data_IF_204154580934
#
_entry.id   IF_204154580934
#
_cell.length_a   1.000
_cell.length_b   1.000
_cell.length_c   1.000
_cell.angle_alpha   90.00
_cell.angle_beta   90.00
_cell.angle_gamma   90.00
#
_symmetry.space_group_name_H-M   'P 1'
#
loop_
_entity.id
_entity.type
_entity.pdbx_description
1 polymer ?
#
# COMPACT_ATOMS: atom_id res chain seq x y z
N UNK A 1 -4.61 -10.89 10.88
CA UNK A 1 -4.33 -10.22 10.06
C UNK A 1 -6.11 -9.27 9.78
N UNK A 2 -6.67 -9.75 9.19
CA UNK A 2 -7.85 -8.71 8.54
C UNK A 2 -8.31 -8.28 9.90
N UNK A 3 -8.40 -9.07 10.85
CA UNK A 3 -9.47 -8.27 12.51
C UNK A 3 -8.28 -6.90 12.91
N UNK A 4 -6.37 -6.81 12.53
CA UNK A 4 -5.76 -5.80 12.93
C UNK A 4 -6.28 -5.02 11.69
N UNK A 5 -6.45 -5.34 10.63
CA UNK A 5 -6.82 -4.15 9.89
C UNK A 5 -7.74 -3.82 9.71
N UNK A 6 -9.32 -4.56 10.34
CA UNK A 6 -10.15 -3.85 10.86
C UNK A 6 -10.25 -2.63 11.78
N UNK A 7 -9.69 -3.30 12.57
CA UNK A 7 -9.40 -2.53 13.89
C UNK A 7 -9.14 -1.34 13.57
N UNK A 8 -7.65 -1.25 12.99
CA UNK A 8 -6.93 0.11 12.14
C UNK A 8 -8.12 1.04 11.77
N UNK A 9 -8.79 0.79 10.58
CA UNK A 9 -10.04 0.81 9.75
C UNK A 9 -10.94 2.00 11.06
N UNK A 10 -11.72 1.05 11.99
CA UNK A 10 -12.29 1.43 12.85
C UNK A 10 -11.88 2.59 13.37
N UNK A 11 -10.83 2.54 13.94
CA UNK A 11 -9.95 3.84 14.36
C UNK A 11 -9.85 4.87 13.41
N UNK A 12 -9.79 4.93 12.47
CA UNK A 12 -9.68 6.05 11.25
C UNK A 12 -11.23 6.48 10.84
N UNK A 13 -11.90 5.76 10.75
CA UNK A 13 -13.37 5.76 10.55
C UNK A 13 -13.87 6.74 11.47
N UNK A 14 -13.49 6.42 13.05
CA UNK A 14 -14.31 6.62 13.95
C UNK A 14 -13.95 8.40 14.39
N UNK A 15 -12.06 8.73 13.64
CA UNK A 15 -11.65 9.89 13.74
C UNK A 15 -12.54 10.90 12.57
N UNK A 16 -12.84 10.36 11.63
CA UNK A 16 -13.24 10.68 10.36
C UNK A 16 -14.55 11.37 10.83
N UNK A 17 -15.61 10.59 11.00
CA UNK A 17 -16.89 10.77 12.01
C UNK A 17 -16.93 11.97 13.18
N UNK A 18 -15.87 12.15 13.87
CA UNK A 18 -15.60 12.97 14.06
C UNK A 18 -15.31 14.35 13.87
N UNK A 19 -14.99 14.23 12.63
CA UNK A 19 -14.57 15.72 12.17
C UNK A 19 -14.80 15.89 10.88
N UNK A 20 -16.13 15.52 10.68
CA UNK A 20 -17.11 15.51 9.40
C UNK A 20 -17.48 17.19 9.14
N UNK A 21 -17.83 17.92 10.20
CA UNK A 21 -18.46 19.14 9.80
C UNK A 21 -17.09 20.23 10.72
N UNK A 22 -15.96 19.97 10.36
CA UNK A 22 -15.13 20.74 10.79
C UNK A 22 -14.01 21.14 9.63
N UNK A 23 -13.29 22.12 10.17
CA UNK A 23 -12.01 22.43 9.11
C UNK A 23 -11.14 21.92 10.29
N UNK A 24 -10.33 20.98 8.75
CA UNK A 24 -8.83 20.36 9.40
C UNK A 24 -7.94 20.81 8.67
N UNK A 25 -7.06 20.74 9.56
CA UNK A 25 -5.26 21.40 9.36
C UNK A 25 -4.64 20.22 9.61
N UNK A 26 -3.59 19.70 8.39
CA UNK A 26 -2.63 18.70 8.66
C UNK A 26 -1.55 19.14 9.09
N UNK A 27 -0.76 18.52 10.35
CA UNK A 27 0.42 19.45 10.87
C UNK A 27 1.84 17.86 10.40
N UNK A 28 2.81 18.15 9.33
CA UNK A 28 3.40 17.05 8.70
C UNK A 28 2.59 16.31 7.68
N UNK A 29 3.55 16.67 6.35
CA UNK A 29 3.33 16.34 5.19
C UNK A 29 4.01 15.28 4.74
N UNK A 30 4.66 14.94 5.48
CA UNK A 30 5.15 13.29 4.96
C UNK A 30 4.58 12.00 4.81
N UNK A 31 4.70 10.91 4.79
CA UNK A 31 4.34 9.67 4.10
C UNK A 31 2.55 9.91 5.34
N UNK A 32 2.59 9.98 6.42
CA UNK A 32 1.30 10.09 7.56
C UNK A 32 0.20 10.99 6.94
N UNK A 33 1.12 12.03 7.24
CA UNK A 33 -0.02 13.15 6.41
C UNK A 33 -0.84 12.81 5.64
N UNK A 34 0.02 12.51 4.46
CA UNK A 34 -0.29 12.25 2.82
C UNK A 34 -1.54 10.88 2.63
N UNK A 35 -1.14 9.98 3.59
CA UNK A 35 -1.77 9.16 3.53
C UNK A 35 -3.50 9.53 4.22
N UNK A 36 -3.02 9.93 5.56
CA UNK A 36 -4.54 10.88 6.24
C UNK A 36 -5.35 11.51 5.66
N UNK A 37 -4.63 12.41 4.07
CA UNK A 37 -5.30 13.25 3.70
C UNK A 37 -5.80 12.49 2.79
N UNK A 38 -5.13 11.53 1.92
CA UNK A 38 -5.91 10.64 1.02
C UNK A 38 -7.25 9.77 1.56
N UNK A 39 -7.11 8.92 2.64
CA UNK A 39 -7.66 8.46 3.37
C UNK A 39 -8.90 9.16 3.65
N UNK A 40 -9.00 10.17 4.21
CA UNK A 40 -10.09 11.13 4.51
C UNK A 40 -10.97 11.89 3.22
N UNK A 41 -10.11 11.91 2.74
CA UNK A 41 -11.05 12.65 0.81
C UNK A 41 -11.78 11.41 0.09
N UNK A 42 -10.74 10.09 -0.07
CA UNK A 42 -11.18 8.94 -0.66
C UNK A 42 -12.59 8.24 -0.23
N UNK A 43 -12.58 8.04 1.37
CA UNK A 43 -13.33 7.15 2.10
C UNK A 43 -14.30 8.24 2.75
N UNK A 44 -14.17 9.51 3.04
CA UNK A 44 -15.25 10.39 3.39
C UNK A 44 -15.70 11.67 2.98
N UNK A 45 -15.09 11.95 1.90
CA UNK A 45 -15.24 13.76 0.98
C UNK A 45 -14.36 14.58 2.05
N UNK A 46 -13.81 13.69 3.11
CA UNK A 46 -13.15 15.23 3.56
C UNK A 46 -11.79 16.14 3.33
N UNK A 47 -11.69 16.90 2.85
CA UNK A 47 -10.47 17.66 2.43
C UNK A 47 -10.05 18.28 3.48
N UNK A 48 -9.08 18.60 3.88
CA UNK A 48 -7.93 19.48 4.25
C UNK A 48 -7.97 20.75 4.27
N UNK A 49 -8.50 21.62 4.88
CA UNK A 49 -8.34 23.27 4.32
C UNK A 49 -6.46 23.32 4.36
N UNK A 50 -5.96 22.93 5.20
CA UNK A 50 -4.61 23.32 5.11
C UNK A 50 -3.60 22.41 5.25
N UNK A 51 -2.20 22.56 4.92
CA UNK A 51 -0.79 21.39 5.24
C UNK A 51 -0.13 22.83 5.81
N UNK A 52 0.46 22.20 6.69
CA UNK A 52 1.76 22.97 7.51
C UNK A 52 2.89 21.89 7.21
N UNK A 53 4.01 22.69 7.15
CA UNK A 53 5.19 21.44 6.94
C UNK A 53 6.09 22.10 7.03
N UNK A 54 7.41 21.49 7.78
CA UNK A 54 8.40 22.17 7.77
C UNK A 54 9.20 22.20 7.06
N UNK A 55 9.23 20.82 6.05
CA UNK A 55 10.27 20.50 4.86
C UNK A 55 9.28 20.40 3.38
N UNK A 56 9.95 21.61 2.45
CA UNK A 56 9.57 21.78 1.32
C UNK A 56 10.47 21.07 0.04
N UNK A 57 8.97 20.05 -0.42
CA UNK A 57 9.97 19.50 -1.41
C UNK A 57 9.12 19.62 -3.27
N UNK A 58 9.75 20.25 -3.73
CA UNK A 58 9.10 21.07 -5.06
C UNK A 58 8.40 19.80 -5.87
N UNK A 59 8.55 18.44 -5.98
CA UNK A 59 8.25 17.83 -5.87
C UNK A 59 6.48 16.85 -5.71
N UNK A 60 6.16 17.24 -4.79
CA UNK A 60 5.40 17.25 -4.21
C UNK A 60 4.02 18.10 -4.85
N UNK A 61 3.21 17.34 -5.74
CA UNK A 61 1.79 18.32 -5.83
C UNK A 61 1.19 18.60 -5.14
N UNK A 62 1.11 19.80 -4.78
CA UNK A 62 -0.08 20.31 -4.01
C UNK A 62 -1.28 20.19 -3.85
N UNK A 63 -2.40 19.40 -3.43
CA UNK A 63 -3.96 20.14 -4.04
C UNK A 63 -4.73 21.22 -2.86
N UNK A 64 -3.41 21.21 -2.32
CA UNK A 64 -4.31 21.74 -0.69
C UNK A 64 -3.24 23.39 -0.29
N UNK A 65 -3.55 24.25 -0.02
CA UNK A 65 -2.82 25.53 0.45
C UNK A 65 -1.72 25.03 1.37
N UNK A 66 -0.32 25.52 1.19
CA UNK A 66 0.67 24.79 2.14
C UNK A 66 0.77 26.24 2.32
N UNK A 67 1.51 25.71 3.96
CA UNK A 67 2.19 26.62 5.00
C UNK A 67 3.07 26.26 5.30
N UNK A 68 4.47 27.38 5.38
CA UNK A 68 5.57 26.76 5.55
C UNK A 68 6.56 27.12 7.03
N UNK A 69 5.32 27.29 7.83
CA UNK A 69 5.60 28.03 9.10
C UNK A 69 4.95 27.38 10.30
N UNK A 70 5.30 27.73 11.67
CA UNK A 70 4.39 26.82 12.56
C UNK A 70 3.42 27.91 12.22
N UNK A 71 2.46 26.41 13.06
CA UNK A 71 1.16 26.87 13.51
C UNK A 71 0.60 27.78 13.47
N UNK A 72 1.13 29.05 14.09
CA UNK A 72 1.34 30.01 14.45
C UNK A 72 1.52 31.40 14.35
N UNK A 73 1.96 31.00 12.87
CA UNK A 73 2.23 32.26 11.82
C UNK A 73 1.20 32.64 11.00
N UNK A 74 -0.26 32.18 11.33
CA UNK A 74 -1.14 32.29 10.34
C UNK A 74 -1.99 33.56 11.23
N UNK A 75 -2.95 33.94 9.98
CA UNK A 75 -3.89 34.65 11.00
C UNK A 75 -5.01 34.20 11.80
N UNK A 76 -4.64 34.38 13.02
CA UNK A 76 -5.52 32.79 13.96
C UNK A 76 -6.82 33.06 13.78
N UNK A 77 -7.42 34.08 12.85
CA UNK A 77 -9.02 33.67 12.93
C UNK A 77 -9.52 32.66 11.75
N UNK A 78 -8.51 32.37 11.25
CA UNK A 78 -8.95 30.91 10.17
C UNK A 78 -8.67 29.67 10.72
N UNK A 79 -8.00 29.54 11.62
CA UNK A 79 -7.75 28.35 12.57
C UNK A 79 -8.35 28.18 13.94
N UNK A 80 -8.61 29.26 14.26
CA UNK A 80 -9.06 28.87 15.91
C UNK A 80 -10.25 28.08 16.08
N UNK A 81 -11.14 27.58 14.88
CA UNK A 81 -11.87 26.41 15.42
C UNK A 81 -11.29 25.66 14.54
N UNK A 82 -10.48 25.34 13.82
CA UNK A 82 -9.72 23.78 13.18
C UNK A 82 -9.80 22.69 14.23
N UNK A 83 -9.93 21.95 13.44
CA UNK A 83 -9.26 20.22 14.21
C UNK A 83 -7.71 19.93 13.55
N UNK A 84 -7.04 20.06 14.56
CA UNK A 84 -5.29 19.46 14.14
C UNK A 84 -5.11 18.15 14.11
N UNK A 85 -4.73 17.63 13.21
CA UNK A 85 -4.37 16.11 12.88
C UNK A 85 -2.49 16.25 12.85
N UNK A 86 -2.04 15.89 13.68
CA UNK A 86 -0.95 15.78 13.70
C UNK A 86 0.15 14.11 13.50
N UNK A 87 0.60 14.52 12.52
CA UNK A 87 0.98 13.52 11.14
C UNK A 87 2.73 13.62 11.52
N UNK A 88 3.57 13.87 12.61
CA UNK A 88 4.74 14.22 12.68
C UNK A 88 5.82 13.39 13.33
N UNK A 89 6.71 12.87 13.26
CA UNK A 89 6.85 12.33 14.88
C UNK A 89 7.66 12.54 15.82
N UNK A 90 7.90 13.70 15.90
CA UNK A 90 8.39 14.86 16.99
C UNK A 90 6.99 15.70 16.91
N UNK A 91 6.21 15.40 18.12
CA UNK A 91 5.19 15.95 18.42
C UNK A 91 5.06 16.43 19.54
N UNK A 92 6.31 16.15 20.48
CA UNK A 92 6.33 16.52 21.95
C UNK A 92 5.83 17.97 22.10
N UNK A 93 6.76 19.08 21.06
CA UNK A 93 7.04 20.16 21.49
C UNK A 93 5.71 20.96 20.81
N UNK A 94 5.85 20.31 19.99
CA UNK A 94 4.20 20.74 19.00
C UNK A 94 2.98 20.60 19.81
N UNK A 95 2.61 19.41 20.61
CA UNK A 95 1.72 19.21 21.47
C UNK A 95 1.32 20.26 22.80
N UNK A 96 2.69 20.66 23.36
CA UNK A 96 2.81 22.05 24.13
C UNK A 96 2.28 23.10 23.83
N UNK A 97 2.92 23.65 22.88
CA UNK A 97 2.66 24.48 22.02
C UNK A 97 1.09 24.60 21.79
N UNK A 98 0.07 23.50 20.93
CA UNK A 98 -1.30 23.46 20.85
C UNK A 98 -1.69 24.00 22.11
N UNK A 99 -1.38 22.72 23.55
CA UNK A 99 -2.01 23.02 24.54
C UNK A 99 -1.84 24.35 25.23
N UNK A 100 -0.46 25.05 25.35
CA UNK A 100 -0.63 26.47 25.53
C UNK A 100 -1.23 27.73 24.99
N UNK A 101 -1.65 26.65 23.82
CA UNK A 101 -2.59 27.88 22.91
C UNK A 101 -4.60 27.35 22.92
N UNK A 102 -4.94 26.80 23.90
CA UNK A 102 -5.89 26.36 24.40
C UNK A 102 -6.39 25.23 23.44
N UNK A 103 -5.89 24.85 22.70
CA UNK A 103 -5.96 23.13 22.11
C UNK A 103 -6.19 22.15 22.53
N UNK A 104 -7.13 21.47 23.20
CA UNK A 104 -7.28 20.14 23.88
C UNK A 104 -7.22 18.82 23.29
N UNK A 105 -6.82 17.75 23.32
CA UNK A 105 -6.24 16.39 22.94
C UNK A 105 -7.08 15.45 22.54
N UNK A 106 -7.62 14.98 21.97
CA UNK A 106 -8.54 14.18 21.35
C UNK A 106 -9.87 15.29 20.92
N UNK A 107 -9.75 16.13 21.48
CA UNK A 107 -11.11 17.23 20.86
C UNK A 107 -10.62 18.45 19.74
N UNK A 108 -9.69 18.85 20.05
CA UNK A 108 -9.32 20.09 18.87
C UNK A 108 -7.75 19.88 18.14
N UNK A 109 -7.16 19.02 18.50
CA UNK A 109 -6.21 18.10 18.29
C UNK A 109 -6.09 16.69 17.93
N UNK A 110 -5.52 15.65 17.09
CA UNK A 110 -5.24 14.03 17.37
C UNK A 110 -3.78 14.19 16.89
N UNK A 111 -3.19 13.28 17.48
CA UNK A 111 -2.20 12.62 17.35
C UNK A 111 -2.60 11.04 16.30
N UNK A 112 -2.13 11.28 15.31
CA UNK A 112 -2.93 10.10 14.51
C UNK A 112 -1.49 8.95 14.34
N UNK A 113 -0.82 9.23 14.45
CA UNK A 113 0.31 7.99 14.84
C UNK A 113 -0.37 7.23 16.17
N UNK A 114 -0.55 7.93 17.49
CA UNK A 114 -0.86 7.67 18.23
C UNK A 114 -2.08 6.83 18.57
N UNK A 115 -3.14 7.91 17.70
CA UNK A 115 -4.46 7.02 17.45
C UNK A 115 -4.75 5.40 16.78
N UNK A 116 -3.58 5.59 15.62
CA UNK A 116 -3.49 4.47 15.00
C UNK A 116 -3.17 3.06 15.51
N UNK A 117 -1.26 3.58 16.00
CA UNK A 117 -0.56 2.34 16.54
C UNK A 117 -0.69 2.26 18.18
N UNK A 118 -1.26 3.13 19.10
CA UNK A 118 -1.38 3.67 20.56
C UNK A 118 -0.02 4.41 20.89
N UNK A 119 0.15 4.39 22.42
CA UNK A 119 1.53 4.96 22.77
C UNK A 119 2.35 4.80 22.40
N UNK A 120 2.50 3.58 22.93
CA UNK A 120 4.08 2.82 22.45
C UNK A 120 4.66 2.47 21.05
N UNK A 121 4.17 3.13 19.95
CA UNK A 121 4.42 3.23 18.87
C UNK A 121 6.40 4.06 18.74
N UNK A 122 7.08 3.50 17.69
CA UNK A 122 8.27 4.39 17.56
C UNK A 122 8.17 5.85 17.24
N UNK A 123 8.14 6.59 17.62
CA UNK A 123 8.40 7.72 17.12
C UNK A 123 9.40 8.26 16.12
N UNK A 124 10.55 7.50 15.87
CA UNK A 124 11.25 7.57 14.93
C UNK A 124 11.14 7.09 13.98
N UNK A 125 10.48 6.03 13.91
CA UNK A 125 9.48 5.81 12.13
C UNK A 125 7.99 6.20 11.77
N UNK A 126 8.35 7.38 10.84
CA UNK A 126 7.25 8.39 10.55
C UNK A 126 6.62 7.53 9.30
N UNK A 127 6.93 6.64 9.09
CA UNK A 127 6.17 5.86 7.98
C UNK A 127 4.86 4.93 8.53
N UNK A 128 3.64 5.58 8.34
CA UNK A 128 2.70 5.01 8.91
C UNK A 128 2.90 3.13 7.95
N UNK A 129 3.03 3.13 7.07
CA UNK A 129 2.77 1.93 6.16
C UNK A 129 3.88 1.12 7.43
N UNK A 130 5.50 1.49 7.37
CA UNK A 130 6.12 0.43 7.71
C UNK A 130 5.69 0.38 9.02
N UNK A 131 5.07 1.14 10.40
CA UNK A 131 4.54 1.17 11.75
C UNK A 131 3.95 -0.36 11.81
N UNK A 132 2.77 0.21 10.70
CA UNK A 132 1.75 -0.82 10.88
C UNK A 132 2.17 -2.52 10.44
N UNK A 133 3.12 -2.39 9.44
CA UNK A 133 4.05 -3.56 9.15
C UNK A 133 4.45 -4.16 10.11
N UNK A 134 5.29 -3.27 10.81
CA UNK A 134 6.35 -3.98 12.29
C UNK A 134 4.91 -4.15 13.20
N UNK A 135 3.98 -3.98 13.57
CA UNK A 135 2.65 -4.31 14.10
C UNK A 135 2.24 -5.78 13.84
N UNK A 136 2.27 -5.90 12.53
CA UNK A 136 2.19 -7.72 11.92
C UNK A 136 3.05 -8.55 12.36
N UNK A 137 4.29 -8.33 12.13
CA UNK A 137 5.69 -8.95 12.48
C UNK A 137 5.38 -9.03 13.28
N UNK A 138 5.12 -8.30 14.50
CA UNK A 138 5.01 -8.55 16.07
C UNK A 138 4.09 -9.44 16.52
N UNK A 139 2.78 -8.97 16.12
CA UNK A 139 1.24 -9.97 16.62
C UNK A 139 1.63 -11.78 15.53
N UNK A 140 2.17 -11.62 14.49
CA UNK A 140 2.01 -12.88 13.50
C UNK A 140 3.67 -13.67 13.93
N UNK A 141 4.36 -12.67 14.33
CA UNK A 141 6.25 -13.39 13.72
C UNK A 141 6.35 -13.38 12.05
N UNK A 142 5.59 -12.50 11.63
CA UNK A 142 6.29 -12.36 10.12
C UNK A 142 7.62 -11.29 9.99
N UNK A 143 8.65 -12.24 8.46
CA UNK A 143 9.34 -11.15 8.55
C UNK A 143 8.92 -10.72 6.99
N UNK A 144 8.56 -9.43 6.96
CA UNK A 144 7.44 -8.86 5.78
C UNK A 144 8.66 -7.31 5.83
N UNK A 145 9.13 -6.76 6.75
CA UNK A 145 9.38 -5.19 6.71
C UNK A 145 10.64 -4.91 6.08
N UNK A 146 11.30 -5.32 6.49
CA UNK A 146 12.96 -5.32 5.98
C UNK A 146 13.11 -5.23 5.09
N UNK A 147 13.66 -4.56 3.92
CA UNK A 147 14.36 -4.81 2.95
C UNK A 147 15.14 -5.52 2.64
N UNK A 148 15.30 -6.34 1.69
CA UNK A 148 16.72 -7.10 1.02
C UNK A 148 17.39 -6.33 -0.67
N UNK A 149 18.41 -5.67 0.05
CA UNK A 149 19.41 -5.59 -1.14
C UNK A 149 19.74 -6.35 -2.50
N UNK A 150 19.17 -6.52 -3.86
CA UNK A 150 19.29 -7.26 -4.41
C UNK A 150 21.42 -7.80 -4.64
N UNK A 151 21.95 -6.72 -4.07
CA UNK A 151 23.82 -7.69 -3.65
C UNK A 151 23.83 -8.54 -2.27
N UNK A 152 22.58 -8.42 -1.59
CA UNK A 152 22.28 -9.67 -0.48
C UNK A 152 20.89 -11.09 -0.81
N UNK A 153 20.62 -10.98 -2.42
CA UNK A 153 20.45 -12.31 -2.70
C UNK A 153 21.08 -13.48 -3.04
N UNK A 154 21.03 -14.71 -2.67
CA UNK A 154 21.88 -16.16 -2.50
C UNK A 154 22.55 -16.10 -4.10
N UNK A 155 20.95 -15.80 -4.47
CA UNK A 155 21.06 -15.67 -6.28
C UNK A 155 20.43 -14.47 -7.00
N UNK A 156 21.21 -14.55 -7.72
CA UNK A 156 20.55 -12.78 -8.53
C UNK A 156 20.51 -13.14 -10.47
N UNK A 157 19.55 -12.05 -11.05
CA UNK A 157 19.90 -12.24 -12.64
C UNK A 157 19.98 -10.35 -12.63
N UNK A 158 20.11 -10.32 -13.89
CA UNK A 158 20.12 -9.23 -14.63
C UNK A 158 18.78 -8.02 -14.52
N UNK A 159 18.48 -7.18 -14.40
CA UNK A 159 16.98 -6.46 -13.88
C UNK A 159 16.75 -7.40 -12.82
N UNK A 160 16.89 -7.28 -11.42
CA UNK A 160 16.29 -7.73 -10.48
C UNK A 160 15.80 -6.45 -9.71
N UNK A 161 15.20 -6.98 -8.75
CA UNK A 161 14.67 -5.52 -8.03
C UNK A 161 15.04 -5.74 -6.52
N UNK A 162 15.18 -4.82 -5.43
CA UNK A 162 15.08 -4.99 -4.20
C UNK A 162 13.81 -5.41 -4.00
N UNK A 163 13.90 -6.34 -2.60
CA UNK A 163 12.80 -6.74 -1.93
C UNK A 163 12.53 -5.53 -1.42
N UNK A 164 11.14 -5.13 -2.12
CA UNK A 164 10.24 -4.15 -1.10
C UNK A 164 8.87 -4.51 -1.26
N UNK A 165 8.32 -4.21 0.03
CA UNK A 165 6.82 -5.10 0.44
C UNK A 165 6.00 -3.70 0.58
N UNK A 166 4.66 -4.05 0.21
CA UNK A 166 3.76 -2.34 0.05
C UNK A 166 2.69 -3.58 0.95
N UNK A 167 2.28 -2.46 2.11
CA UNK A 167 1.16 -2.56 3.46
C UNK A 167 -0.18 -3.11 2.77
N UNK A 168 -0.83 -3.77 3.46
CA UNK A 168 -2.61 -4.15 3.41
C UNK A 168 -3.09 -2.37 2.81
N UNK A 169 -2.67 -1.11 4.46
CA UNK A 169 -2.70 -0.51 3.64
C UNK A 169 -2.80 0.38 2.55
N UNK A 170 -1.40 0.14 1.46
CA UNK A 170 -1.10 0.59 0.06
C UNK A 170 -2.32 -0.30 -0.59
N UNK A 171 -1.97 -1.48 -0.66
CA UNK A 171 -3.07 -2.75 -1.79
C UNK A 171 -4.52 -2.41 -1.28
N UNK A 172 -5.19 -2.73 -0.48
CA UNK A 172 -6.60 -2.66 -0.73
C UNK A 172 -7.42 -1.18 -1.13
N UNK A 173 -6.43 0.12 -1.03
CA UNK A 173 -6.96 1.07 -1.86
C UNK A 173 -6.93 0.91 -3.31
N UNK A 174 -5.71 0.24 -3.43
CA UNK A 174 -5.98 -0.38 -5.21
C UNK A 174 -6.37 -1.28 -5.59
N UNK A 175 -7.30 -1.98 -5.10
CA UNK A 175 -7.89 -2.79 -5.43
C UNK A 175 -9.46 -2.18 -5.24
N UNK A 176 -9.82 -1.52 -4.37
CA UNK A 176 -11.08 -0.62 -3.75
C UNK A 176 -11.04 0.45 -5.47
N UNK A 177 -10.00 0.97 -5.97
CA UNK A 177 -10.23 2.03 -7.17
C UNK A 177 -9.78 1.04 -8.47
N UNK A 178 -10.22 -0.24 -8.13
CA UNK A 178 -10.29 -1.42 -9.68
C UNK A 178 -11.69 -1.79 -9.61
N UNK A 179 -12.58 -1.56 -8.70
CA UNK A 179 -13.72 -2.32 -7.95
C UNK A 179 -13.44 -3.56 -7.77
N UNK A 180 -12.38 -3.73 -7.28
CA UNK A 180 -12.29 -5.37 -7.54
C UNK A 180 -13.32 -5.88 -6.27
N UNK A 181 -14.28 -6.88 -6.50
CA UNK A 181 -14.97 -7.47 -5.68
C UNK A 181 -15.00 -8.88 -5.66
N UNK A 182 -13.84 -9.36 -5.09
CA UNK A 182 -13.99 -10.75 -5.70
C UNK A 182 -14.47 -11.47 -5.56
N UNK A 183 -14.90 -12.76 -6.35
CA UNK A 183 -15.94 -13.27 -6.61
C UNK A 183 -15.24 -15.08 -5.74
N UNK A 184 -16.08 -15.82 -5.61
CA UNK A 184 -15.44 -17.30 -5.28
C UNK A 184 -14.36 -17.89 -5.73
N UNK A 185 -14.21 -17.64 -7.11
CA UNK A 185 -13.47 -18.57 -8.23
C UNK A 185 -12.22 -17.36 -8.76
N UNK A 186 -12.47 -16.19 -7.80
CA UNK A 186 -10.90 -14.95 -8.17
C UNK A 186 -9.63 -15.65 -7.28
N UNK A 187 -8.74 -15.35 -8.62
CA UNK A 187 -7.61 -15.96 -8.11
C UNK A 187 -6.59 -14.58 -8.26
N UNK A 188 -5.09 -14.25 -7.41
CA UNK A 188 -4.53 -13.36 -7.80
C UNK A 188 -3.09 -13.92 -7.92
N UNK A 189 -2.66 -13.29 -8.58
CA UNK A 189 -0.79 -14.32 -9.04
C UNK A 189 0.05 -12.76 -8.91
N UNK A 190 0.98 -12.74 -8.03
CA UNK A 190 2.18 -11.77 -8.06
C UNK A 190 3.68 -12.59 -8.05
N UNK A 191 4.24 -11.56 -9.56
CA UNK A 191 5.40 -11.94 -9.78
C UNK A 191 6.35 -10.72 -9.14
N UNK A 192 7.11 -11.83 -8.45
CA UNK A 192 8.25 -11.15 -7.46
C UNK A 192 7.59 -11.05 -6.14
N UNK A 193 6.83 -12.32 -5.62
CA UNK A 193 6.05 -11.83 -4.49
C UNK A 193 6.98 -11.81 -3.00
N UNK A 194 8.15 -11.67 -3.29
CA UNK A 194 9.15 -10.98 -2.07
C UNK A 194 8.87 -12.73 -0.70
N UNK A 195 8.88 -11.80 -0.23
CA UNK A 195 8.66 -11.93 1.24
C UNK A 195 6.79 -12.45 1.56
N UNK A 196 6.49 -12.27 0.76
CA UNK A 196 4.91 -12.63 0.72
C UNK A 196 3.62 -11.45 1.06
N UNK A 197 4.14 -10.36 1.74
CA UNK A 197 3.19 -9.62 2.53
C UNK A 197 1.76 -9.11 1.53
N UNK A 198 1.67 -9.10 0.11
CA UNK A 198 1.07 -8.89 -1.05
C UNK A 198 0.56 -10.00 -0.78
N UNK A 199 0.49 -11.38 -0.99
CA UNK A 199 -0.23 -12.54 -1.06
C UNK A 199 -1.09 -12.59 0.45
N UNK A 200 -0.40 -12.39 1.39
CA UNK A 200 -1.38 -12.18 2.40
C UNK A 200 -2.04 -10.72 2.75
N UNK A 201 -2.03 -9.66 2.24
CA UNK A 201 -3.16 -8.71 1.60
C UNK A 201 -4.47 -9.09 0.50
N UNK A 202 -3.78 -9.72 -0.08
CA UNK A 202 -5.06 -10.54 -1.61
C UNK A 202 -5.54 -11.46 -0.14
N UNK A 203 -5.23 -12.39 0.63
CA UNK A 203 -6.03 -13.29 1.23
C UNK A 203 -7.34 -12.39 2.05
N UNK A 204 -6.37 -11.57 2.65
CA UNK A 204 -7.82 -10.92 3.65
C UNK A 204 -8.21 -9.89 2.66
N UNK A 205 -8.38 -9.69 1.82
CA UNK A 205 -9.34 -8.39 0.92
C UNK A 205 -10.19 -9.60 0.38
N UNK A 206 -10.28 -10.70 0.22
CA UNK A 206 -11.30 -11.10 -0.03
C UNK A 206 -11.10 -12.62 -1.17
N UNK A 207 -9.50 -12.43 -1.58
CA UNK A 207 -9.47 -13.74 -2.71
C UNK A 207 -9.32 -15.02 -2.54
N UNK A 208 -10.27 -15.87 -2.52
CA UNK A 208 -9.62 -17.55 -2.37
C UNK A 208 -8.85 -18.29 -2.65
N UNK A 209 -7.64 -17.79 -3.76
CA UNK A 209 -6.76 -18.04 -4.07
C UNK A 209 -5.55 -16.93 -4.52
N UNK A 210 -4.63 -17.65 -3.95
CA UNK A 210 -3.27 -16.78 -4.35
C UNK A 210 -2.22 -17.34 -4.85
N UNK A 211 -1.34 -16.73 -5.48
CA UNK A 211 -0.14 -17.14 -6.14
C UNK A 211 0.82 -16.26 -6.22
N UNK A 212 2.09 -16.91 -6.05
CA UNK A 212 3.25 -15.76 -6.61
C UNK A 212 4.91 -16.68 -6.82
N UNK A 213 5.43 -16.02 -7.41
CA UNK A 213 6.61 -16.40 -7.69
C UNK A 213 7.64 -15.68 -7.39
N UNK A 214 8.77 -16.37 -6.39
CA UNK A 214 9.86 -15.77 -6.24
C UNK A 214 11.39 -16.17 -6.67
N UNK A 215 12.08 -15.43 -7.05
CA UNK A 215 13.64 -16.05 -7.45
C UNK A 215 14.65 -16.09 -6.85
N UNK A 216 14.88 -15.16 -5.78
CA UNK A 216 16.30 -15.24 -4.83
C UNK A 216 15.47 -16.18 -3.46
N UNK A 217 16.86 -17.23 -3.54
CA UNK A 217 16.54 -18.52 -2.79
C UNK A 217 16.29 -17.84 -1.25
N UNK A 218 17.24 -17.20 -0.68
CA UNK A 218 16.99 -16.14 0.72
C UNK A 218 15.60 -15.73 1.09
N UNK A 219 14.96 -14.97 -0.48
CA UNK A 219 13.94 -14.60 -0.23
C UNK A 219 12.51 -15.22 0.01
N UNK A 220 13.03 -16.43 -0.73
CA UNK A 220 11.94 -18.01 -1.04
C UNK A 220 12.02 -18.38 0.16
N UNK A 221 12.95 -18.37 0.91
CA UNK A 221 12.95 -18.90 2.67
C UNK A 221 12.22 -18.28 3.24
N UNK A 222 12.51 -17.06 3.62
CA UNK A 222 11.52 -16.12 4.01
C UNK A 222 9.86 -16.31 3.84
N UNK A 223 9.60 -16.45 2.60
CA UNK A 223 8.43 -16.30 2.53
C UNK A 223 7.62 -17.83 2.74
N UNK A 224 7.98 -18.82 2.22
CA UNK A 224 8.36 -19.94 3.32
C UNK A 224 7.55 -20.19 4.43
N UNK A 225 8.66 -19.42 4.88
CA UNK A 225 8.70 -19.75 6.33
C UNK A 225 7.18 -18.48 6.80
N UNK A 226 6.99 -17.44 6.12
CA UNK A 226 5.89 -16.62 6.27
C UNK A 226 4.63 -17.24 6.03
N UNK A 227 4.47 -18.27 5.38
CA UNK A 227 3.50 -18.94 4.50
C UNK A 227 2.80 -20.20 5.27
N UNK A 228 3.78 -20.47 6.19
CA UNK A 228 3.53 -21.48 6.88
C UNK A 228 3.17 -21.31 8.29
N UNK A 229 3.32 -19.97 8.58
CA UNK A 229 2.64 -19.19 9.86
C UNK A 229 1.24 -19.23 9.62
N UNK A 230 0.72 -18.34 8.26
CA UNK A 230 -0.14 -18.31 8.08
C UNK A 230 -0.82 -19.35 7.83
N UNK A 231 -0.80 -20.76 7.48
CA UNK A 231 -1.17 -21.68 7.26
C UNK A 231 -2.95 -21.82 8.62
N UNK A 232 -2.47 -22.30 9.15
CA UNK A 232 -3.14 -22.21 10.29
C UNK A 232 -5.03 -21.45 10.43
N UNK A 233 -4.46 -20.20 9.73
CA UNK A 233 -5.61 -18.60 9.78
C UNK A 233 -6.11 -19.43 8.00
N UNK A 234 -5.68 -20.09 7.19
CA UNK A 234 -6.23 -20.41 5.54
C UNK A 234 -7.63 -20.69 5.80
N UNK A 235 -8.15 -21.53 6.40
CA UNK A 235 -9.02 -22.25 6.23
C UNK A 235 -9.32 -23.21 4.85
N UNK A 236 -10.13 -22.16 4.18
CA UNK A 236 -10.83 -22.90 2.89
C UNK A 236 -9.76 -22.15 1.83
N UNK A 237 -8.94 -21.15 1.95
CA UNK A 237 -8.36 -20.63 1.30
C UNK A 237 -6.98 -21.18 0.38
N UNK A 238 -6.85 -20.96 -0.81
CA UNK A 238 -5.02 -21.66 -1.19
C UNK A 238 -4.23 -20.47 -1.32
N UNK A 239 -2.88 -20.79 -1.17
CA UNK A 239 -1.77 -19.79 -1.09
C UNK A 239 -0.10 -20.94 -2.00
N UNK A 240 -0.23 -20.70 -3.45
CA UNK A 240 0.63 -21.63 -3.64
C UNK A 240 2.16 -20.07 -4.24
N UNK A 241 3.21 -20.70 -3.04
CA UNK A 241 4.33 -20.29 -3.65
C UNK A 241 5.25 -20.98 -4.66
N UNK A 242 5.99 -20.33 -5.45
CA UNK A 242 6.85 -20.87 -6.64
C UNK A 242 8.07 -20.15 -6.40
N UNK A 243 8.92 -21.34 -6.39
CA UNK A 243 10.57 -20.82 -6.65
C UNK A 243 10.88 -20.89 -7.60
N UNK A 244 11.34 -20.00 -8.38
CA UNK A 244 12.25 -19.69 -9.69
C UNK A 244 11.97 -18.55 -10.49
N UNK A 245 12.13 -18.56 -12.36
CA UNK A 245 12.40 -17.85 -12.79
C UNK A 245 10.40 -17.39 -13.47
N UNK A 246 10.36 -16.23 -12.76
CA UNK A 246 9.02 -15.44 -13.77
C UNK A 246 8.70 -15.89 -14.86
N UNK A 247 9.68 -15.99 -15.77
CA UNK A 247 9.42 -15.96 -17.50
C UNK A 247 9.08 -17.41 -17.54
N UNK A 248 9.61 -18.57 -16.76
CA UNK A 248 9.62 -19.94 -16.65
C UNK A 248 8.02 -20.50 -16.19
N UNK A 249 6.96 -19.64 -15.57
CA UNK A 249 5.96 -19.83 -15.03
C UNK A 249 4.61 -19.65 -16.18
N UNK A 250 3.92 -20.62 -16.70
CA UNK A 250 3.38 -20.58 -18.14
C UNK A 250 1.85 -21.40 -17.27
N UNK A 251 1.72 -22.67 -17.21
CA UNK A 251 0.52 -23.52 -16.87
C UNK A 251 -0.35 -23.08 -15.84
N UNK A 252 0.67 -22.98 -14.59
CA UNK A 252 0.26 -22.50 -13.16
C UNK A 252 -0.62 -21.11 -13.25
N UNK A 253 -0.50 -20.43 -14.18
CA UNK A 253 -1.28 -19.33 -14.37
C UNK A 253 -2.87 -19.39 -14.96
N UNK A 254 -2.87 -20.69 -15.49
CA UNK A 254 -4.08 -20.78 -16.45
C UNK A 254 -5.16 -21.07 -15.10
N UNK A 255 -5.15 -21.15 -13.45
CA UNK A 255 -5.69 -20.72 -12.11
C UNK A 255 -6.14 -19.34 -12.03
N UNK A 256 -5.16 -18.50 -12.41
CA UNK A 256 -5.18 -17.15 -12.49
C UNK A 256 -5.95 -16.38 -12.99
N UNK A 257 -6.86 -15.36 -12.47
CA UNK A 257 -7.34 -14.37 -13.49
C UNK A 257 -7.44 -12.82 -13.09
N UNK A 258 -6.90 -12.50 -11.82
CA UNK A 258 -6.00 -11.85 -11.58
C UNK A 258 -4.43 -11.39 -11.29
N UNK A 259 -3.57 -10.25 -12.04
CA UNK A 259 -2.12 -10.33 -11.77
C UNK A 259 -1.45 -9.40 -11.41
N UNK A 260 -0.37 -9.06 -10.60
CA UNK A 260 -0.25 -8.09 -10.01
C UNK A 260 1.50 -7.84 -10.68
N UNK A 261 2.10 -6.94 -10.71
CA UNK A 261 3.11 -6.62 -11.16
C UNK A 261 3.72 -5.25 -10.38
N UNK A 262 4.42 -5.28 -9.50
CA UNK A 262 5.11 -3.63 -8.99
C UNK A 262 6.53 -3.70 -9.71
N UNK A 263 6.83 -3.19 -10.33
CA UNK A 263 7.92 -3.19 -11.33
C UNK A 263 8.95 -4.47 -10.86
N UNK A 264 8.89 -5.79 -10.88
CA UNK A 264 9.24 -6.82 -10.18
C UNK A 264 10.64 -6.98 -11.47
N UNK A 265 10.66 -6.89 -12.41
CA UNK A 265 12.27 -7.35 -12.59
C UNK A 265 12.09 -6.51 -14.47
N UNK A 266 13.42 -6.49 -15.07
CA UNK A 266 13.82 -5.92 -16.54
C UNK A 266 13.15 -6.17 -17.38
N UNK A 267 12.89 -5.40 -18.44
CA UNK A 267 11.76 -5.32 -19.66
C UNK A 267 12.03 -6.69 -20.25
N UNK A 268 13.18 -7.48 -20.43
CA UNK A 268 12.90 -9.21 -21.50
C UNK A 268 12.56 -9.72 -20.16
N UNK A 269 12.28 -10.21 -19.24
CA UNK A 269 12.05 -10.16 -18.08
C UNK A 269 10.23 -10.01 -18.40
N UNK A 270 9.79 -9.33 -17.89
CA UNK A 270 8.55 -8.58 -18.39
C UNK A 270 7.76 -9.07 -19.75
N UNK A 271 8.31 -8.86 -20.69
CA UNK A 271 7.77 -9.50 -22.24
C UNK A 271 7.70 -10.68 -22.34
N UNK A 272 8.52 -11.74 -21.46
CA UNK A 272 8.01 -13.23 -21.36
C UNK A 272 7.00 -13.37 -20.84
N UNK A 273 6.72 -12.27 -19.49
CA UNK A 273 5.71 -12.51 -18.57
C UNK A 273 4.34 -12.22 -19.21
N UNK A 274 4.44 -11.36 -19.86
CA UNK A 274 3.31 -10.91 -20.63
C UNK A 274 2.96 -11.77 -21.22
N UNK A 275 3.88 -12.38 -21.70
CA UNK A 275 3.68 -13.28 -23.06
C UNK A 275 3.03 -14.94 -22.99
N UNK A 276 3.63 -14.77 -21.47
CA UNK A 276 2.80 -16.35 -21.12
C UNK A 276 1.32 -16.07 -20.47
N UNK A 277 0.83 -15.17 -19.82
CA UNK A 277 -0.08 -14.50 -19.73
C UNK A 277 -1.20 -14.44 -20.83
N UNK A 278 -0.75 -14.16 -21.62
CA UNK A 278 -1.41 -14.00 -23.33
C UNK A 278 -1.29 -15.32 -23.71
N UNK A 279 -0.54 -16.26 -23.59
CA UNK A 279 -0.82 -17.74 -23.79
C UNK A 279 -1.79 -18.36 -22.73
N UNK A 280 -1.58 -18.36 -21.66
CA UNK A 280 -2.15 -18.80 -21.09
C UNK A 280 -3.86 -18.35 -21.27
N UNK A 281 -4.18 -17.16 -20.97
CA UNK A 281 -5.73 -16.65 -21.94
C UNK A 281 -6.10 -17.28 -23.08
N UNK A 282 -5.50 -17.73 -23.95
CA UNK A 282 -5.58 -18.52 -25.06
C UNK A 282 -5.80 -20.07 -24.63
N UNK A 283 -4.70 -20.69 -23.66
CA UNK A 283 -5.31 -22.10 -23.21
C UNK A 283 -6.79 -21.92 -22.25
N UNK A 284 -6.61 -20.90 -21.80
CA UNK A 284 -8.12 -21.05 -20.82
C UNK A 284 -8.48 -19.31 -21.03
N UNK A 285 -9.49 -19.57 -21.71
CA UNK A 285 -10.18 -18.28 -21.83
C UNK A 285 -11.30 -17.30 -21.05
N UNK A 286 -10.86 -16.62 -20.28
CA UNK A 286 -11.25 -15.88 -19.33
C UNK A 286 -11.11 -14.62 -19.34
N UNK A 287 -11.78 -13.64 -18.67
CA UNK A 287 -11.61 -12.37 -18.16
C UNK A 287 -10.24 -12.15 -17.23
N UNK A 288 -9.17 -11.66 -17.67
CA UNK A 288 -8.05 -11.26 -16.86
C UNK A 288 -8.08 -9.71 -16.64
N UNK A 289 -7.31 -9.36 -15.54
CA UNK A 289 -7.18 -8.22 -14.69
C UNK A 289 -6.04 -8.36 -14.94
N UNK A 290 -4.75 -7.13 -15.36
CA UNK A 290 -3.47 -6.70 -15.05
C UNK A 290 -3.65 -5.47 -13.97
N UNK A 291 -2.83 -5.78 -12.58
CA UNK A 291 -2.78 -4.53 -11.90
C UNK A 291 -0.82 -4.53 -12.23
N UNK A 292 -0.83 -3.12 -12.74
CA UNK A 292 0.73 -3.12 -13.22
C UNK A 292 0.82 -1.30 -12.40
N UNK A 293 2.04 -1.39 -10.96
CA UNK A 293 2.43 -0.65 -10.67
C UNK A 293 3.84 -0.26 -10.60
N UNK A 294 3.83 0.98 -10.97
CA UNK A 294 5.50 1.81 -11.91
C UNK A 294 5.49 1.07 -13.20
N UNK A 295 4.18 1.56 -13.74
CA UNK A 295 4.24 0.89 -15.77
C UNK A 295 4.93 1.14 -16.46
N UNK A 296 7.01 1.01 -15.97
CA UNK A 296 7.86 1.54 -17.02
C UNK A 296 8.05 0.69 -18.66
N UNK A 297 7.17 -0.67 -18.54
CA UNK A 297 7.47 -1.50 -19.60
C UNK A 297 5.51 -1.58 -20.02
N UNK A 298 5.10 -0.86 -20.03
CA UNK A 298 3.47 -0.30 -20.26
C UNK A 298 3.09 -0.93 -21.73
N UNK A 299 4.19 -0.19 -22.87
CA UNK A 299 3.99 -0.54 -24.02
C UNK A 299 3.96 -2.08 -25.06
N UNK A 300 5.03 -2.97 -23.69
CA UNK A 300 4.79 -3.96 -23.84
C UNK A 300 3.20 -4.93 -23.84
N UNK A 301 2.83 -4.12 -22.78
CA UNK A 301 1.11 -4.60 -22.93
C UNK A 301 -0.01 -4.32 -24.10
N UNK A 302 0.09 -2.98 -24.04
CA UNK A 302 -0.73 -2.85 -25.36
C UNK A 302 0.00 -2.91 -26.67
N UNK A 303 1.29 -3.55 -26.43
CA UNK A 303 1.78 -3.91 -28.00
C UNK A 303 1.27 -5.49 -28.36
N UNK A 304 0.71 -6.07 -27.84
CA UNK A 304 -0.15 -7.64 -27.32
C UNK A 304 -1.78 -7.23 -28.44
N UNK A 305 -2.43 -5.81 -27.92
CA UNK A 305 -3.22 -5.80 -28.69
C UNK A 305 -4.56 -6.68 -28.03
N UNK A 306 -4.03 -7.65 -27.16
CA UNK A 306 -4.64 -8.43 -25.81
C UNK A 306 -5.72 -7.92 -24.96
N UNK A 307 -5.10 -6.34 -24.43
CA UNK A 307 -5.75 -5.99 -23.53
C UNK A 307 -5.95 -4.37 -23.78
N UNK A 308 -6.64 -3.91 -22.72
CA UNK A 308 -7.12 -2.56 -22.92
C UNK A 308 -6.98 -1.66 -21.46
N UNK A 309 -6.13 -0.20 -21.47
CA UNK A 309 -6.18 0.13 -20.18
C UNK A 309 -7.55 0.99 -20.05
N UNK A 310 -8.07 0.18 -18.74
CA UNK A 310 -9.26 0.87 -18.02
C UNK A 310 -9.35 1.81 -17.28
N UNK A 311 -8.12 1.58 -16.07
CA UNK A 311 -7.88 3.13 -15.13
C UNK A 311 -6.44 3.13 -15.38
N UNK A 312 -6.48 4.49 -14.43
CA UNK A 312 -4.79 4.95 -14.31
C UNK A 312 -5.09 5.76 -13.66
N UNK A 313 -4.36 5.54 -12.56
CA UNK A 313 -4.12 6.49 -10.97
C UNK A 313 -2.40 6.32 -10.48
N UNK A 314 -2.89 7.40 -9.33
CA UNK A 314 -1.64 7.67 -8.33
C UNK A 314 -1.80 7.04 -6.86
N UNK A 315 -0.89 6.15 -6.81
CA UNK A 315 -0.93 5.74 -4.87
C UNK A 315 -0.68 7.19 -4.26
N UNK A 316 -1.35 7.71 -3.85
CA UNK A 316 -1.25 9.13 -3.03
C UNK A 316 0.21 8.86 -1.63
N UNK A 317 0.79 7.90 -0.81
CA UNK A 317 1.68 7.55 -0.44
C UNK A 317 2.63 7.74 -0.25
N UNK A 318 2.82 7.84 -1.93
CA UNK A 318 4.46 7.48 -2.50
C UNK A 318 4.48 7.93 -4.03
N UNK A 319 3.43 8.40 -4.42
CA UNK A 319 3.94 9.31 -5.55
C UNK A 319 3.97 8.43 -6.77
N UNK A 320 3.47 6.78 -6.59
CA UNK A 320 3.44 5.70 -7.78
C UNK A 320 1.98 5.79 -8.76
N UNK A 321 2.54 5.84 -10.12
CA UNK A 321 1.27 5.34 -11.22
C UNK A 321 0.99 4.20 -10.97
N UNK A 322 -0.04 3.76 -11.12
CA UNK A 322 -1.03 2.85 -11.20
C UNK A 322 -1.73 2.21 -11.87
N UNK A 323 -1.24 1.54 -13.56
CA UNK A 323 -1.92 1.19 -14.62
C UNK A 323 -3.05 -0.31 -14.47
N UNK A 324 -4.16 -0.63 -14.81
CA UNK A 324 -5.22 -1.42 -15.04
C UNK A 324 -5.41 -1.58 -16.06
N UNK A 325 -4.78 -2.50 -16.34
CA UNK A 325 -5.79 -3.38 -17.81
C UNK A 325 -6.83 -4.30 -17.61
N UNK A 326 -7.94 -4.86 -18.89
CA UNK A 326 -8.58 -5.64 -18.52
C UNK A 326 -8.32 -6.78 -19.97
N UNK A 327 -8.48 -7.75 -20.14
CA UNK A 327 -8.55 -8.33 -21.25
C UNK A 327 -10.32 -8.21 -22.23
N UNK A 328 -9.83 -8.04 -23.73
CA UNK A 328 -10.62 -7.51 -24.76
C UNK A 328 -11.80 -9.17 -24.66
#
# INVERSE_FOLDING_TARGET
>A
MLEELKEFRDKLDNLMCSCMDKTIVIYGYGYSGRFIAWYADYYHSIKPRYLITEEYSNTIPYEYPLFRSSLFDFDYKDVKNAVIWLCTAETEEIRTCLETHGYVKNKTYFDINEIVYGVDYNRKESDTNIQFMRYLEKMHGYDIVDPIQVKDFTNSMDGMRPCVNLSPKEIFPILDKCHCIPQKNDAIFDFGCVKGSALFSFLDYGFSQVGGVEYADNVYEILTSNAEKLCNELNDKKMNCYHGDAALVKEELDEYNWFYLFDPFGRDVFEKVINNICESLNRCPRKIWIIYILPKSHDIIEKTGRFVLTNQFEIMTRQRVVNIYVSK
#
